data_IF_675508288122
#
_entry.id   IF_675508288122
#
_cell.length_a   1.000
_cell.length_b   1.000
_cell.length_c   1.000
_cell.angle_alpha   90.00
_cell.angle_beta   90.00
_cell.angle_gamma   90.00
#
_symmetry.space_group_name_H-M   'P 1'
#
loop_
_entity.id
_entity.type
_entity.pdbx_description
1 polymer ?
#
# COMPACT_ATOMS: atom_id res chain seq x y z
N UNK A 1 -1.50 -5.81 36.07
CA UNK A 1 -0.73 -5.25 35.59
C UNK A 1 -1.08 -3.29 35.62
N UNK A 2 -0.49 -2.71 35.88
CA UNK A 2 -0.75 -0.99 36.35
C UNK A 2 -0.21 -0.09 35.77
N UNK A 3 -1.01 0.82 35.08
CA UNK A 3 -1.60 1.49 33.87
C UNK A 3 0.20 2.11 33.74
N UNK A 4 0.68 2.65 35.09
CA UNK A 4 2.56 2.80 35.02
C UNK A 4 3.03 2.07 34.47
N UNK A 5 3.13 0.65 34.68
CA UNK A 5 4.09 0.04 33.95
C UNK A 5 3.82 -0.60 32.58
N UNK A 6 2.46 -0.47 32.09
CA UNK A 6 2.16 -0.49 30.51
C UNK A 6 3.31 1.21 29.68
N UNK A 7 3.01 1.59 30.31
CA UNK A 7 3.75 3.31 30.31
C UNK A 7 4.83 3.18 30.29
N UNK A 8 5.40 2.78 30.90
CA UNK A 8 7.05 1.75 31.18
C UNK A 8 7.93 1.07 29.98
N UNK A 9 6.48 0.04 29.38
CA UNK A 9 6.91 -0.91 28.92
C UNK A 9 6.79 -0.32 27.45
N UNK A 10 5.33 0.72 26.81
CA UNK A 10 5.61 1.09 25.87
C UNK A 10 7.02 2.14 25.44
N UNK A 11 7.38 3.08 26.76
CA UNK A 11 8.22 3.77 26.61
C UNK A 11 9.56 3.03 25.65
N UNK A 12 10.06 2.13 26.97
CA UNK A 12 11.00 0.92 26.28
C UNK A 12 10.63 0.81 24.54
N UNK A 13 9.56 0.06 24.31
CA UNK A 13 9.53 -0.03 23.05
C UNK A 13 9.50 0.92 21.78
N UNK A 14 9.19 2.15 22.33
CA UNK A 14 9.81 3.27 21.06
C UNK A 14 11.28 3.81 21.27
N UNK A 15 12.02 3.66 22.04
CA UNK A 15 13.30 3.81 22.14
C UNK A 15 14.35 2.67 20.92
N UNK A 16 13.59 1.66 20.94
CA UNK A 16 14.05 0.72 19.60
C UNK A 16 13.05 0.73 18.60
N UNK A 17 12.76 2.23 18.04
CA UNK A 17 12.03 1.75 16.89
C UNK A 17 10.60 0.82 16.80
N UNK A 18 10.18 0.33 18.02
CA UNK A 18 8.99 -0.57 17.92
C UNK A 18 9.66 -1.62 17.39
N UNK A 19 10.86 -1.89 17.19
CA UNK A 19 11.15 -3.57 16.51
C UNK A 19 10.95 -4.84 17.75
N UNK A 20 11.33 -4.53 18.71
CA UNK A 20 11.29 -5.08 19.85
C UNK A 20 9.77 -5.12 20.22
N UNK A 21 9.14 -4.57 20.20
CA UNK A 21 7.53 -4.31 20.47
C UNK A 21 6.69 -5.76 19.75
N UNK A 22 7.44 -5.66 18.31
CA UNK A 22 6.47 -6.13 17.12
C UNK A 22 6.90 -7.73 17.31
N UNK A 23 8.42 -7.91 17.88
CA UNK A 23 8.86 -9.60 18.30
C UNK A 23 8.46 -9.87 19.82
N UNK A 24 7.59 -9.12 20.45
CA UNK A 24 7.20 -9.26 21.85
C UNK A 24 5.60 -10.15 22.16
N UNK A 25 5.96 -11.10 23.28
CA UNK A 25 4.68 -11.47 23.70
C UNK A 25 3.79 -10.34 24.00
N UNK A 26 4.04 -9.03 24.18
CA UNK A 26 3.35 -8.02 24.51
C UNK A 26 2.40 -7.63 23.08
N UNK A 27 2.68 -8.03 21.92
CA UNK A 27 2.12 -7.33 20.63
C UNK A 27 1.10 -8.33 20.46
N UNK A 28 -0.12 -8.32 20.22
CA UNK A 28 -1.37 -8.42 20.49
C UNK A 28 -1.64 -9.83 19.01
N UNK A 29 -1.21 -11.15 18.76
CA UNK A 29 -0.98 -12.36 18.07
C UNK A 29 -2.40 -12.31 17.00
N UNK A 30 -3.35 -12.36 17.76
CA UNK A 30 -4.82 -11.33 17.15
C UNK A 30 -4.63 -10.20 15.78
N UNK A 31 -3.67 -9.35 16.74
CA UNK A 31 -3.54 -7.44 15.35
C UNK A 31 -3.07 -8.66 14.24
N UNK A 32 -1.24 -8.73 14.94
CA UNK A 32 -0.61 -9.47 13.60
C UNK A 32 -2.21 -10.49 12.35
N UNK A 33 -2.31 -11.44 12.88
CA UNK A 33 -3.05 -12.13 12.27
C UNK A 33 -4.26 -11.65 11.36
N UNK A 34 -4.78 -10.14 12.03
CA UNK A 34 -5.73 -9.63 11.41
C UNK A 34 -5.33 -8.70 9.94
N UNK A 35 -3.85 -8.23 10.87
CA UNK A 35 -3.21 -7.26 9.27
C UNK A 35 -2.86 -8.52 8.08
N UNK A 36 -1.81 -9.67 8.16
CA UNK A 36 -1.59 -10.61 7.62
C UNK A 36 -3.09 -10.92 6.67
N UNK A 37 -4.30 -11.26 7.40
CA UNK A 37 -5.13 -11.73 6.51
C UNK A 37 -5.84 -10.63 5.75
N UNK A 38 -5.49 -9.16 5.87
CA UNK A 38 -5.85 -8.25 5.30
C UNK A 38 -4.90 -7.27 4.29
N UNK A 39 -3.76 -8.47 4.52
CA UNK A 39 -2.68 -7.29 3.61
C UNK A 39 -2.89 -7.98 2.31
N UNK A 40 -2.73 -6.79 1.03
CA UNK A 40 -3.06 -7.28 -0.04
C UNK A 40 -2.66 -7.85 -0.46
N UNK A 41 -0.83 -8.11 -0.19
CA UNK A 41 0.08 -8.68 -0.77
C UNK A 41 -0.32 -9.66 -0.29
N UNK A 42 -0.40 -10.31 0.90
CA UNK A 42 -0.76 -11.57 1.72
C UNK A 42 -2.07 -11.95 0.70
N UNK A 43 -3.07 -10.88 0.57
CA UNK A 43 -4.13 -11.74 -0.66
C UNK A 43 -3.85 -12.00 -1.57
N UNK A 44 -2.41 -11.70 -2.20
CA UNK A 44 -2.55 -12.26 -3.95
C UNK A 44 -1.89 -13.20 -3.56
N UNK A 45 -0.36 -13.03 -2.72
CA UNK A 45 0.72 -13.95 -2.85
C UNK A 45 0.64 -14.44 -1.88
N UNK A 46 0.11 -14.70 -0.57
CA UNK A 46 0.00 -15.73 0.56
C UNK A 46 1.82 -15.47 1.08
N UNK A 47 2.24 -16.43 1.64
CA UNK A 47 3.62 -16.04 1.80
C UNK A 47 4.87 -16.09 0.80
N UNK A 48 4.50 -16.09 -0.15
CA UNK A 48 5.26 -16.08 -2.02
C UNK A 48 5.48 -14.87 -1.76
N UNK A 49 6.79 -14.28 -2.73
CA UNK A 49 7.41 -13.70 -3.20
C UNK A 49 6.60 -12.62 -4.40
N UNK A 50 6.68 -11.48 -4.36
CA UNK A 50 5.64 -10.73 -5.67
C UNK A 50 6.46 -11.08 -6.81
N UNK A 51 5.72 -11.22 -7.90
CA UNK A 51 6.60 -11.88 -8.60
C UNK A 51 5.76 -10.69 -10.05
N UNK A 52 6.52 -10.18 -10.54
CA UNK A 52 6.76 -8.92 -11.65
C UNK A 52 5.79 -9.43 -12.75
N UNK A 53 6.65 -10.87 -13.50
CA UNK A 53 5.59 -11.47 -14.52
C UNK A 53 5.06 -12.92 -14.01
N UNK A 54 4.00 -13.07 -13.69
CA UNK A 54 3.45 -14.45 -13.44
C UNK A 54 3.49 -15.31 -14.35
N UNK A 55 3.21 -16.57 -14.62
CA UNK A 55 2.74 -17.92 -15.33
C UNK A 55 1.35 -17.60 -16.04
N UNK A 56 0.81 -17.63 -17.06
CA UNK A 56 -0.35 -17.68 -17.30
C UNK A 56 -1.31 -18.03 -16.58
N UNK A 57 -0.78 -19.37 -15.56
CA UNK A 57 -1.92 -20.14 -14.67
C UNK A 57 -2.00 -19.65 -13.18
N UNK A 58 -1.25 -18.42 -13.09
CA UNK A 58 -0.68 -17.49 -12.01
C UNK A 58 -1.72 -16.24 -12.45
N UNK A 59 -1.63 -15.77 -13.55
CA UNK A 59 -2.44 -14.61 -14.03
C UNK A 59 -3.74 -15.11 -13.81
N UNK A 60 -4.36 -15.61 -14.36
CA UNK A 60 -5.64 -17.06 -13.99
C UNK A 60 -6.25 -16.94 -12.72
N UNK A 61 -5.50 -17.21 -11.59
CA UNK A 61 -5.28 -17.36 -10.59
C UNK A 61 -5.89 -15.55 -9.61
N UNK A 62 -4.95 -14.58 -9.99
CA UNK A 62 -4.89 -13.35 -9.93
C UNK A 62 -5.57 -12.60 -10.17
N UNK A 63 -5.90 -12.98 -11.53
CA UNK A 63 -7.66 -12.43 -12.30
C UNK A 63 -9.01 -12.82 -10.86
N UNK A 64 -9.29 -13.36 -10.62
CA UNK A 64 -10.24 -14.08 -9.75
C UNK A 64 -9.86 -12.93 -8.47
N UNK A 65 -9.37 -13.30 -7.92
CA UNK A 65 -9.07 -11.92 -6.78
C UNK A 65 -9.18 -10.54 -7.00
N UNK A 66 -8.13 -10.23 -7.99
CA UNK A 66 -8.60 -8.93 -8.62
C UNK A 66 -9.95 -8.30 -9.06
N UNK A 67 -10.63 -9.36 -10.24
CA UNK A 67 -11.84 -8.98 -10.46
C UNK A 67 -12.85 -8.73 -8.81
N UNK A 68 -12.65 -9.78 -7.73
CA UNK A 68 -13.75 -9.34 -6.33
C UNK A 68 -13.25 -8.01 -5.89
N UNK A 69 -12.02 -7.62 -5.84
CA UNK A 69 -11.42 -6.61 -4.82
C UNK A 69 -11.22 -4.74 -5.68
N UNK A 70 -10.89 -5.37 -7.11
CA UNK A 70 -10.21 -4.02 -7.42
C UNK A 70 -10.64 -3.59 -8.89
N UNK A 71 -11.59 -4.60 -9.48
CA UNK A 71 -12.21 -4.27 -10.80
C UNK A 71 -12.67 -2.82 -10.92
N UNK A 72 -12.27 -1.97 -11.73
CA UNK A 72 -13.33 -0.77 -12.66
C UNK A 72 -12.69 0.55 -11.09
N UNK A 73 -11.95 -0.15 -10.16
CA UNK A 73 -11.49 1.11 -9.04
C UNK A 73 -10.31 2.11 -9.83
N UNK A 74 -10.31 3.05 -9.01
CA UNK A 74 -9.06 4.49 -9.32
C UNK A 74 -8.46 4.13 -7.92
N UNK A 75 -6.90 4.32 -8.00
CA UNK A 75 -6.54 4.21 -6.92
C UNK A 75 -5.68 5.18 -6.96
N UNK A 76 -5.27 5.87 -5.82
CA UNK A 76 -4.63 6.86 -5.74
C UNK A 76 -3.90 6.43 -4.58
N UNK A 77 -2.10 6.07 -4.27
CA UNK A 77 -1.18 6.24 -3.19
C UNK A 77 -0.63 7.47 -2.96
N UNK A 78 0.04 7.69 -2.36
CA UNK A 78 0.42 9.33 -1.85
C UNK A 78 1.34 8.66 -0.69
N UNK A 79 3.15 8.80 -0.74
CA UNK A 79 4.11 7.91 0.09
C UNK A 79 5.06 9.54 0.49
N UNK A 80 5.38 9.56 1.35
CA UNK A 80 6.52 10.36 1.62
C UNK A 80 8.06 9.27 1.50
N UNK A 81 8.91 10.13 0.72
CA UNK A 81 9.95 9.37 -0.34
C UNK A 81 11.03 9.49 1.23
N UNK A 82 10.85 10.15 2.13
CA UNK A 82 12.11 10.28 3.22
C UNK A 82 11.67 9.56 4.54
N UNK A 83 10.44 8.80 3.92
CA UNK A 83 9.77 8.17 5.58
C UNK A 83 10.23 7.17 5.95
N UNK A 84 10.96 6.80 7.40
CA UNK A 84 11.69 5.98 7.72
C UNK A 84 10.78 5.28 8.54
N UNK A 85 9.33 5.18 8.94
CA UNK A 85 8.45 4.93 9.42
C UNK A 85 7.74 3.51 9.03
N UNK A 86 7.22 3.61 7.42
CA UNK A 86 6.81 2.72 6.61
C UNK A 86 7.82 3.45 5.02
N UNK A 87 9.04 2.95 4.45
CA UNK A 87 9.69 3.25 3.68
C UNK A 87 9.03 3.01 2.86
N UNK A 88 9.32 3.89 1.11
CA UNK A 88 8.87 3.55 0.37
C UNK A 88 8.81 1.92 -0.40
N UNK A 89 10.27 1.74 -0.12
CA UNK A 89 10.62 0.31 -1.08
C UNK A 89 9.78 -1.00 -0.45
N UNK A 90 8.84 -0.59 1.04
CA UNK A 90 8.40 -1.92 1.28
C UNK A 90 7.15 -2.00 0.46
N UNK A 91 6.46 -0.92 -0.30
CA UNK A 91 5.11 -1.25 -0.77
C UNK A 91 5.66 -0.77 -2.61
N UNK A 92 6.83 -0.60 -3.08
CA UNK A 92 7.14 -0.35 -4.16
C UNK A 92 7.00 -1.75 -5.13
N UNK A 93 7.67 -2.70 -4.62
CA UNK A 93 7.64 -4.42 -5.26
C UNK A 93 5.61 -4.32 -5.50
N UNK A 94 4.42 -4.41 -4.60
CA UNK A 94 3.48 -4.45 -4.90
C UNK A 94 2.83 -3.66 -5.71
N UNK A 95 2.81 -1.96 -5.84
CA UNK A 95 2.54 -1.03 -6.64
C UNK A 95 2.94 -1.49 -7.78
N UNK A 96 4.40 -1.89 -7.98
CA UNK A 96 4.97 -2.15 -9.39
C UNK A 96 4.14 -3.25 -10.31
N UNK A 97 4.08 -4.40 -9.14
CA UNK A 97 2.93 -5.59 -9.67
C UNK A 97 1.24 -5.30 -10.31
N UNK A 98 1.12 -4.38 -9.15
CA UNK A 98 -0.13 -3.94 -9.78
C UNK A 98 -0.54 -3.17 -11.12
N UNK A 99 0.77 -1.67 -11.35
CA UNK A 99 0.90 -1.36 -12.50
C UNK A 99 0.88 -1.75 -13.46
N UNK A 100 1.42 -2.69 -13.11
CA UNK A 100 1.97 -3.88 -14.89
C UNK A 100 1.04 -4.25 -15.22
N UNK A 101 0.12 -5.15 -14.18
CA UNK A 101 -1.14 -6.02 -14.26
C UNK A 101 -1.77 -5.39 -14.91
N UNK A 102 -2.47 -4.07 -14.20
CA UNK A 102 -3.38 -2.84 -15.15
C UNK A 102 -3.15 -2.80 -16.61
N UNK A 103 -1.99 -2.34 -16.48
CA UNK A 103 -1.14 -1.69 -17.89
C UNK A 103 -1.16 -2.99 -19.10
N UNK A 104 -1.33 -4.32 -18.51
CA UNK A 104 -0.93 -5.66 -19.07
C UNK A 104 -2.04 -6.57 -19.16
N UNK A 105 -1.48 -7.81 -18.65
CA UNK A 105 -2.41 -9.02 -18.58
C UNK A 105 -3.73 -8.75 -17.77
N UNK A 106 -3.78 -7.68 -17.00
CA UNK A 106 -5.40 -7.18 -16.44
C UNK A 106 -5.85 -6.16 -17.45
N UNK A 107 -5.48 -5.55 -18.17
CA UNK A 107 -5.87 -4.11 -18.81
C UNK A 107 -7.64 -4.29 -18.71
N UNK A 108 -8.43 -5.21 -19.51
CA UNK A 108 -9.63 -5.12 -18.92
C UNK A 108 -10.55 -5.37 -17.71
N UNK A 109 -9.72 -4.99 -16.72
CA UNK A 109 -10.10 -4.80 -15.44
C UNK A 109 -10.43 -3.58 -15.05
N UNK A 110 -10.30 -2.97 -15.83
CA UNK A 110 -10.60 -1.01 -16.16
C UNK A 110 -10.14 -0.76 -15.05
N UNK A 111 -9.09 -0.92 -13.90
CA UNK A 111 -8.48 -0.22 -12.72
C UNK A 111 -7.40 1.25 -13.64
N UNK A 112 -7.66 2.02 -12.97
CA UNK A 112 -6.51 3.27 -12.82
C UNK A 112 -5.74 2.87 -11.24
N UNK A 113 -4.48 2.98 -11.57
CA UNK A 113 -3.48 3.41 -10.43
C UNK A 113 -2.54 4.55 -10.50
N UNK A 114 -2.52 5.69 -9.80
CA UNK A 114 -2.00 7.02 -9.17
C UNK A 114 -1.13 6.65 -8.32
N UNK A 115 0.22 6.51 -8.31
CA UNK A 115 1.24 6.39 -7.23
C UNK A 115 2.52 7.05 -7.21
N UNK A 116 2.10 8.34 -6.09
CA UNK A 116 3.00 9.34 -6.26
C UNK A 116 3.98 9.30 -5.18
N UNK A 117 5.45 9.90 -5.05
CA UNK A 117 5.92 9.91 -3.92
C UNK A 117 6.43 10.88 -3.70
N UNK A 118 6.55 11.54 -2.63
CA UNK A 118 6.85 13.33 -2.30
C UNK A 118 8.29 13.08 -1.63
N UNK A 119 9.48 13.76 -2.51
CA UNK A 119 10.70 14.12 -1.60
C UNK A 119 10.56 14.85 -0.83
N UNK A 120 11.75 14.31 0.11
CA UNK A 120 11.47 14.45 1.20
C UNK A 120 10.78 15.46 2.27
N UNK A 121 9.42 14.31 2.36
CA UNK A 121 8.37 14.07 2.87
C UNK A 121 8.29 12.99 3.86
N UNK A 122 8.61 12.57 5.34
CA UNK A 122 8.39 11.55 6.32
C UNK A 122 7.03 10.90 6.34
N UNK A 123 7.22 10.78 7.80
CA UNK A 123 5.22 10.09 7.97
C UNK A 123 4.41 10.70 7.93
N UNK A 124 4.18 11.79 7.28
CA UNK A 124 2.96 12.59 7.57
C UNK A 124 2.46 13.00 6.05
N UNK A 125 1.21 13.78 6.21
CA UNK A 125 0.47 14.07 5.10
C UNK A 125 1.08 15.54 4.86
N UNK A 126 1.16 15.57 3.28
CA UNK A 126 2.02 17.10 3.36
C UNK A 126 0.65 17.57 2.65
N UNK A 127 1.14 19.26 2.28
CA UNK A 127 0.04 20.04 1.20
C UNK A 127 -0.35 19.81 0.06
N UNK A 128 0.50 19.27 -0.79
CA UNK A 128 1.24 18.80 -2.15
C UNK A 128 0.19 16.82 -1.85
N UNK A 129 0.39 16.27 -1.02
CA UNK A 129 -0.52 15.06 -1.25
C UNK A 129 -2.12 15.48 -1.02
N UNK A 130 -2.59 16.63 -0.22
CA UNK A 130 -3.84 16.84 -0.51
C UNK A 130 -4.10 17.77 -1.45
N UNK A 131 -3.53 18.35 -1.87
CA UNK A 131 -3.91 18.69 -3.66
C UNK A 131 -3.93 18.10 -4.99
N UNK A 132 -2.98 16.97 -4.50
CA UNK A 132 -3.28 15.84 -5.41
C UNK A 132 -4.40 15.08 -4.97
N UNK A 133 -4.75 14.48 -3.86
CA UNK A 133 -5.57 13.66 -3.53
C UNK A 133 -7.51 14.33 -3.75
N UNK A 134 -7.12 15.79 -3.39
CA UNK A 134 -8.66 16.56 -3.85
C UNK A 134 -8.71 16.50 -5.39
N UNK A 135 -7.76 16.88 -6.42
CA UNK A 135 -7.72 16.69 -7.62
C UNK A 135 -8.07 15.32 -8.45
N UNK A 136 -7.60 14.24 -7.48
CA UNK A 136 -8.18 12.96 -7.61
C UNK A 136 -9.33 12.49 -7.56
N UNK A 137 -10.08 12.76 -6.52
CA UNK A 137 -11.31 12.22 -6.15
C UNK A 137 -12.43 13.15 -6.87
N UNK A 138 -12.06 15.10 -6.87
CA UNK A 138 -12.35 15.14 -8.31
C UNK A 138 -12.75 14.86 -9.71
N UNK A 139 -11.62 14.80 -9.95
CA UNK A 139 -11.81 13.79 -11.74
C UNK A 139 -12.06 12.92 -11.53
N UNK A 140 -12.58 11.52 -10.52
CA UNK A 140 -13.35 10.83 -10.72
C UNK A 140 -14.81 11.08 -10.27
N UNK A 141 -15.02 11.85 -9.82
CA UNK A 141 -16.71 12.52 -9.31
C UNK A 141 -17.03 12.88 -10.72
N UNK A 142 -16.10 13.75 -11.49
CA UNK A 142 -16.55 14.29 -12.84
C UNK A 142 -16.42 13.14 -14.02
N UNK A 143 -16.54 11.37 -13.64
CA UNK A 143 -16.42 10.99 -14.57
C UNK A 143 -15.21 10.40 -15.39
N UNK A 144 -14.37 11.50 -15.36
CA UNK A 144 -13.37 11.32 -15.83
C UNK A 144 -12.58 10.08 -15.69
N UNK A 145 -12.04 9.16 -16.32
CA UNK A 145 -11.31 8.22 -16.49
C UNK A 145 -9.70 8.98 -16.25
N UNK A 146 -9.21 9.07 -15.38
CA UNK A 146 -7.75 10.27 -14.86
C UNK A 146 -6.50 9.37 -16.29
N UNK A 147 -7.01 8.80 -17.22
CA UNK A 147 -6.48 8.31 -18.10
C UNK A 147 -5.44 9.01 -19.09
N UNK A 148 -5.49 10.70 -18.23
CA UNK A 148 -4.58 11.44 -19.24
C UNK A 148 -3.83 12.45 -19.09
N UNK A 149 -3.08 12.46 -17.96
CA UNK A 149 -2.08 12.99 -17.04
C UNK A 149 -0.92 12.09 -16.46
N UNK A 150 -0.28 11.37 -17.16
CA UNK A 150 0.65 10.94 -16.63
C UNK A 150 2.00 12.31 -17.02
N UNK A 151 1.99 13.12 -15.67
CA UNK A 151 3.18 14.09 -16.00
C UNK A 151 3.91 13.68 -14.85
N UNK A 152 4.89 12.82 -15.17
CA UNK A 152 6.26 12.12 -14.46
C UNK A 152 6.81 13.70 -14.11
N UNK A 153 6.76 13.92 -12.88
CA UNK A 153 7.82 14.93 -12.22
C UNK A 153 9.02 14.27 -11.67
N UNK A 154 9.99 14.43 -12.92
CA UNK A 154 11.13 13.77 -12.32
C UNK A 154 12.03 14.59 -11.37
#
# INVERSE_FOLDING_TARGET
MTDRARLTKLKTYTASNGADFLGSKDFPRALISSAQKWDPKGSLFGTSDIKGNPSESEQKRLRQVLDTKIKGKQILVCSGGADKLVPYHCSEPFLQFIKNATSGWYKDGNVYVEDNVYPGIGHAYSEDMLKDTIRFVNDVLAGGSSKGRATAKM
#
